data_IF_515684426048
#
_entry.id   IF_515684426048
#
_cell.length_a   1.000
_cell.length_b   1.000
_cell.length_c   1.000
_cell.angle_alpha   90.00
_cell.angle_beta   90.00
_cell.angle_gamma   90.00
#
_symmetry.space_group_name_H-M   'P 1'
#
loop_
_entity.id
_entity.type
_entity.pdbx_description
1 polymer ?
#
# COMPACT_ATOMS: atom_id res chain seq x y z
N UNK A 1 7.96 -9.98 -37.73
CA UNK A 1 8.45 -8.70 -37.76
C UNK A 1 8.70 -8.25 -36.45
N UNK A 2 10.04 -7.68 -36.07
CA UNK A 2 10.52 -7.66 -34.76
C UNK A 2 9.84 -6.36 -34.34
N UNK A 3 9.84 -6.89 -32.25
CA UNK A 3 9.63 -5.88 -31.44
C UNK A 3 10.03 -4.13 -32.17
N UNK A 4 9.91 -3.53 -31.89
CA UNK A 4 10.12 -1.95 -32.20
C UNK A 4 11.75 -1.73 -31.32
N UNK A 5 13.10 -0.87 -31.74
CA UNK A 5 13.93 -0.55 -30.67
C UNK A 5 13.00 0.45 -29.94
N UNK A 6 13.31 0.87 -29.08
CA UNK A 6 13.22 2.06 -28.29
C UNK A 6 14.22 2.94 -28.60
N UNK A 7 13.98 4.73 -28.87
CA UNK A 7 14.80 5.58 -29.10
C UNK A 7 15.58 5.58 -27.33
N UNK A 8 17.26 5.48 -27.92
CA UNK A 8 17.81 5.54 -26.56
C UNK A 8 17.36 6.79 -25.76
N UNK A 9 16.90 7.76 -25.48
CA UNK A 9 16.71 8.50 -24.70
C UNK A 9 15.55 8.51 -23.85
N UNK A 10 14.31 7.32 -24.44
CA UNK A 10 13.60 6.75 -24.03
C UNK A 10 13.58 5.56 -23.58
N UNK A 11 14.69 5.02 -23.91
CA UNK A 11 15.39 3.26 -22.85
C UNK A 11 15.68 4.37 -21.41
N UNK A 12 16.58 5.33 -22.10
CA UNK A 12 17.32 5.75 -20.49
C UNK A 12 16.15 6.32 -19.47
N UNK A 13 15.04 6.86 -19.89
CA UNK A 13 14.15 7.40 -19.18
C UNK A 13 13.13 6.58 -18.74
N UNK A 14 13.18 5.34 -19.11
CA UNK A 14 12.28 3.94 -18.99
C UNK A 14 13.45 3.45 -17.79
N UNK A 15 14.51 3.55 -17.91
CA UNK A 15 15.73 2.64 -17.22
C UNK A 15 15.53 3.56 -15.58
N UNK A 16 15.73 5.19 -16.01
CA UNK A 16 15.56 6.29 -14.54
C UNK A 16 14.34 5.78 -13.79
N UNK A 17 12.99 5.40 -14.95
CA UNK A 17 12.09 5.62 -13.99
C UNK A 17 12.18 4.23 -13.08
N UNK A 18 12.21 3.11 -13.64
CA UNK A 18 12.71 1.63 -12.79
C UNK A 18 13.53 1.86 -11.81
N UNK A 19 14.38 2.74 -11.88
CA UNK A 19 15.91 2.93 -11.10
C UNK A 19 16.92 2.03 -11.23
N UNK A 20 16.42 1.42 -12.13
CA UNK A 20 18.19 0.16 -12.38
C UNK A 20 19.24 1.14 -13.23
N UNK A 21 19.87 1.14 -12.99
CA UNK A 21 21.27 1.69 -12.94
C UNK A 21 22.27 0.67 -14.51
N UNK A 22 22.37 -0.50 -13.99
CA UNK A 22 23.11 -1.42 -14.43
C UNK A 22 22.02 -2.94 -15.20
N UNK A 23 22.40 -2.62 -16.43
CA UNK A 23 21.33 -4.29 -16.92
C UNK A 23 22.25 -5.54 -17.14
N UNK A 24 21.93 -6.38 -16.19
CA UNK A 24 22.30 -8.05 -16.63
C UNK A 24 21.19 -8.50 -17.36
N UNK A 25 21.94 -8.81 -18.70
CA UNK A 25 20.87 -10.05 -19.87
C UNK A 25 21.44 -11.31 -19.29
N UNK A 26 21.00 -11.71 -18.17
CA UNK A 26 20.27 -12.79 -17.46
C UNK A 26 19.13 -13.05 -16.48
N UNK A 27 18.41 -14.13 -16.30
CA UNK A 27 17.42 -14.25 -15.40
C UNK A 27 17.32 -13.33 -14.20
N UNK A 28 18.62 -12.94 -13.58
CA UNK A 28 18.63 -12.19 -12.69
C UNK A 28 18.34 -10.36 -12.55
N UNK A 29 19.35 -10.02 -13.51
CA UNK A 29 18.87 -8.90 -14.39
C UNK A 29 17.37 -9.21 -14.89
N UNK A 30 16.96 -9.64 -15.81
CA UNK A 30 14.99 -9.98 -16.18
C UNK A 30 14.40 -10.20 -14.72
N UNK A 31 14.58 -10.57 -14.04
CA UNK A 31 13.87 -10.51 -12.39
C UNK A 31 13.62 -9.52 -11.72
N UNK A 32 14.89 -8.43 -11.63
CA UNK A 32 15.09 -7.20 -11.14
C UNK A 32 14.25 -6.53 -12.19
N UNK A 33 14.32 -6.65 -13.64
CA UNK A 33 13.89 -5.18 -14.28
C UNK A 33 11.60 -5.65 -13.80
N UNK A 34 11.59 -6.81 -14.19
CA UNK A 34 10.45 -7.16 -13.96
C UNK A 34 9.67 -6.67 -12.98
N UNK A 35 10.22 -7.11 -11.32
CA UNK A 35 10.08 -6.51 -10.31
C UNK A 35 10.14 -4.97 -9.99
N UNK A 36 11.11 -4.64 -10.43
CA UNK A 36 10.92 -2.96 -10.34
C UNK A 36 9.97 -2.16 -11.40
N UNK A 37 9.62 -3.08 -12.52
CA UNK A 37 8.75 -2.30 -13.13
C UNK A 37 7.12 -2.50 -13.01
N UNK A 38 6.75 -3.38 -12.27
CA UNK A 38 5.28 -3.82 -10.84
C UNK A 38 5.60 -2.81 -9.88
N UNK A 39 6.85 -2.45 -9.19
CA UNK A 39 6.93 -1.69 -8.76
C UNK A 39 6.82 -0.11 -8.76
N UNK A 40 7.25 0.31 -10.02
CA UNK A 40 7.24 1.78 -10.27
C UNK A 40 6.11 2.01 -11.09
N UNK A 41 5.36 1.10 -12.16
CA UNK A 41 4.40 1.27 -12.98
C UNK A 41 3.51 0.63 -12.63
N UNK A 42 2.35 1.29 -12.25
CA UNK A 42 1.08 0.93 -11.65
C UNK A 42 -0.02 0.13 -12.48
N UNK A 43 -1.04 -0.27 -12.14
CA UNK A 43 -1.82 -1.42 -13.32
C UNK A 43 -3.29 -0.58 -12.95
N UNK A 44 -4.00 -0.31 -14.39
CA UNK A 44 -5.20 0.23 -13.49
C UNK A 44 -6.18 0.36 -15.22
N UNK A 45 -7.54 0.23 -15.07
CA UNK A 45 -8.34 0.58 -16.39
C UNK A 45 -8.60 1.64 -16.53
N UNK A 46 -8.02 3.19 -16.10
CA UNK A 46 -8.80 4.04 -16.21
C UNK A 46 -8.81 4.54 -18.04
N UNK A 47 -7.93 4.48 -18.58
CA UNK A 47 -8.04 4.83 -20.41
C UNK A 47 -9.11 4.03 -20.50
N UNK A 48 -9.71 2.34 -20.48
CA UNK A 48 -10.34 2.02 -20.97
C UNK A 48 -11.74 2.40 -20.18
N UNK A 49 -11.97 2.81 -19.11
CA UNK A 49 -13.37 3.74 -18.30
C UNK A 49 -13.86 4.81 -19.04
N UNK A 50 -12.43 5.86 -19.42
CA UNK A 50 -12.87 6.94 -19.66
C UNK A 50 -13.30 6.57 -21.40
N UNK A 51 -12.61 5.56 -22.15
CA UNK A 51 -13.19 5.25 -23.42
C UNK A 51 -14.65 5.03 -23.50
N UNK A 52 -14.97 4.90 -22.78
CA UNK A 52 -16.57 4.87 -22.59
C UNK A 52 -17.64 3.91 -23.73
N UNK A 53 -16.48 3.08 -24.66
CA UNK A 53 -17.40 1.95 -25.76
C UNK A 53 -17.20 2.65 -27.46
N UNK A 54 -16.32 3.91 -27.31
CA UNK A 54 -16.19 4.69 -28.55
C UNK A 54 -15.11 4.17 -28.99
N UNK A 55 -14.82 3.89 -30.42
CA UNK A 55 -14.10 3.52 -30.99
C UNK A 55 -12.30 4.29 -29.90
N UNK A 56 -11.69 2.95 -30.24
CA UNK A 56 -10.33 2.91 -29.46
C UNK A 56 -9.45 3.08 -30.77
N UNK A 57 -8.76 4.61 -30.45
CA UNK A 57 -7.09 4.58 -30.98
C UNK A 57 -6.07 3.88 -30.50
N UNK A 58 -5.99 2.70 -30.53
CA UNK A 58 -4.96 2.24 -30.11
C UNK A 58 -3.17 2.85 -30.15
N UNK A 59 -2.90 3.16 -29.22
CA UNK A 59 -1.66 3.77 -29.02
C UNK A 59 -0.22 3.22 -29.88
N UNK A 60 0.43 3.44 -30.36
CA UNK A 60 1.96 3.32 -30.61
C UNK A 60 2.48 2.22 -29.55
N UNK A 61 3.82 1.49 -29.68
CA UNK A 61 4.33 0.80 -28.57
C UNK A 61 5.22 2.36 -28.03
N UNK A 62 5.75 2.79 -29.15
CA UNK A 62 6.81 4.00 -28.78
C UNK A 62 5.71 5.19 -27.17
N UNK A 63 4.66 5.53 -27.77
CA UNK A 63 3.93 5.91 -27.00
C UNK A 63 3.68 5.87 -25.79
N UNK A 64 3.10 4.32 -25.56
CA UNK A 64 2.56 3.67 -24.60
C UNK A 64 4.02 2.83 -24.05
N UNK A 65 5.41 2.81 -24.10
CA UNK A 65 6.26 3.26 -23.66
C UNK A 65 7.01 4.61 -23.15
N UNK A 66 6.56 5.39 -23.76
CA UNK A 66 6.86 7.08 -23.13
C UNK A 66 6.02 7.20 -21.65
N UNK A 67 4.40 6.30 -22.00
CA UNK A 67 3.88 6.47 -20.88
C UNK A 67 4.56 6.05 -19.72
N UNK A 68 4.65 4.83 -19.86
CA UNK A 68 5.46 3.79 -18.83
C UNK A 68 6.45 4.59 -17.97
N UNK A 69 7.47 4.91 -18.82
CA UNK A 69 8.46 5.96 -18.69
C UNK A 69 8.73 7.00 -17.71
N UNK A 70 7.17 7.53 -17.91
CA UNK A 70 6.36 9.04 -16.94
C UNK A 70 5.82 7.93 -15.69
N UNK A 71 5.70 6.91 -15.64
CA UNK A 71 4.83 6.46 -14.46
C UNK A 71 3.18 6.54 -14.59
N UNK A 72 2.93 6.25 -15.80
CA UNK A 72 1.29 5.91 -15.79
C UNK A 72 0.64 4.74 -15.88
N UNK A 73 1.86 3.92 -16.43
CA UNK A 73 0.86 2.78 -16.27
C UNK A 73 -0.66 2.47 -17.32
N UNK A 74 -1.05 1.44 -17.05
CA UNK A 74 -2.33 1.06 -17.37
C UNK A 74 -2.87 -0.53 -17.59
N UNK A 75 -3.12 -1.22 -18.09
CA UNK A 75 -4.27 -2.52 -18.64
C UNK A 75 -2.69 -3.22 -18.66
N UNK A 76 -2.93 -4.72 -19.15
CA UNK A 76 -1.94 -5.76 -20.38
C UNK A 76 -1.16 -5.05 -21.46
N UNK A 77 -2.17 -4.74 -22.41
CA UNK A 77 -1.86 -3.77 -23.74
C UNK A 77 -0.53 -2.49 -23.62
N UNK A 78 -1.20 -2.01 -22.50
CA UNK A 78 -0.39 -0.70 -21.95
C UNK A 78 0.47 -0.99 -21.32
N UNK A 79 1.36 -2.02 -20.93
CA UNK A 79 1.96 -2.69 -20.00
C UNK A 79 3.41 -3.33 -20.59
N UNK A 80 2.77 -4.60 -21.57
CA UNK A 80 3.39 -6.02 -21.43
C UNK A 80 3.86 -5.32 -22.85
N UNK A 81 3.64 -5.40 -23.57
CA UNK A 81 4.48 -4.88 -24.31
C UNK A 81 5.18 -4.16 -24.68
N UNK A 82 4.85 -2.64 -24.04
CA UNK A 82 6.43 -1.65 -24.14
C UNK A 82 7.37 -2.28 -23.13
N UNK A 83 6.74 -2.87 -22.53
CA UNK A 83 8.02 -3.83 -21.33
C UNK A 83 8.89 -4.44 -22.34
N UNK A 84 8.04 -5.16 -23.20
CA UNK A 84 8.68 -6.11 -24.19
C UNK A 84 9.69 -5.99 -25.19
N UNK A 85 9.07 -4.30 -25.20
CA UNK A 85 10.22 -3.45 -26.31
C UNK A 85 11.54 -2.93 -25.40
N UNK A 86 11.35 -2.38 -24.61
CA UNK A 86 12.47 -2.40 -23.72
C UNK A 86 13.30 -3.74 -23.48
N UNK A 87 12.68 -5.06 -22.90
CA UNK A 87 13.80 -5.77 -23.44
C UNK A 87 14.61 -6.39 -24.43
N UNK A 88 13.42 -6.08 -25.87
CA UNK A 88 14.23 -6.41 -26.26
C UNK A 88 15.82 -4.91 -27.07
N UNK A 89 15.10 -3.83 -26.53
CA UNK A 89 16.12 -2.63 -27.01
C UNK A 89 17.69 -3.10 -25.93
N UNK A 90 17.06 -3.53 -24.83
CA UNK A 90 18.40 -4.17 -23.82
C UNK A 90 19.18 -5.85 -23.92
N UNK A 91 18.82 -5.94 -25.86
CA UNK A 91 19.29 -7.15 -26.44
C UNK A 91 18.71 -8.07 -25.47
N UNK A 92 17.84 -8.45 -24.48
CA UNK A 92 16.93 -9.54 -24.52
C UNK A 92 16.58 -10.06 -25.73
N UNK A 93 16.69 -11.69 -26.36
CA UNK A 93 15.74 -12.47 -26.84
C UNK A 93 14.18 -12.66 -26.33
N UNK A 94 13.31 -11.95 -26.90
CA UNK A 94 12.27 -11.69 -26.44
C UNK A 94 10.86 -11.72 -27.87
N UNK A 95 9.57 -12.01 -27.56
CA UNK A 95 8.97 -12.34 -28.64
C UNK A 95 7.36 -11.58 -28.03
N UNK A 96 6.59 -11.00 -27.70
CA UNK A 96 5.19 -11.27 -27.79
C UNK A 96 4.36 -12.90 -27.87
N UNK A 97 3.47 -13.02 -26.75
CA UNK A 97 2.88 -14.27 -26.85
C UNK A 97 1.53 -13.47 -26.32
N UNK A 98 0.47 -14.78 -26.31
CA UNK A 98 -0.84 -14.68 -26.01
C UNK A 98 -0.77 -15.59 -25.15
N UNK A 99 -1.71 -14.67 -23.96
CA UNK A 99 -2.79 -15.37 -22.64
C UNK A 99 -4.10 -15.47 -22.67
N UNK A 100 -4.83 -16.08 -21.68
CA UNK A 100 -5.77 -16.71 -22.36
C UNK A 100 -6.30 -16.29 -20.50
N UNK A 101 -7.22 -14.70 -20.50
CA UNK A 101 -8.19 -15.29 -18.94
C UNK A 101 -9.61 -16.00 -18.76
N UNK A 102 -10.31 -15.28 -19.99
CA UNK A 102 -11.62 -15.44 -20.24
C UNK A 102 -11.61 -16.23 -21.83
N UNK A 103 -11.22 -15.48 -22.65
CA UNK A 103 -11.02 -15.52 -24.25
C UNK A 103 -9.11 -15.79 -24.62
N UNK A 104 -9.36 -16.93 -25.95
CA UNK A 104 -8.25 -16.68 -26.40
C UNK A 104 -7.33 -15.10 -26.94
N UNK A 105 -6.20 -14.91 -26.50
CA UNK A 105 -5.44 -13.75 -26.85
C UNK A 105 -6.02 -12.51 -26.13
N UNK A 106 -7.03 -12.72 -25.16
CA UNK A 106 -7.29 -11.58 -24.49
C UNK A 106 -6.38 -10.63 -23.33
N UNK A 107 -5.30 -11.69 -23.04
CA UNK A 107 -4.09 -11.46 -22.45
C UNK A 107 -2.63 -11.01 -22.86
N UNK A 108 -1.68 -10.15 -23.15
CA UNK A 108 -0.82 -10.28 -23.92
C UNK A 108 0.30 -10.32 -22.68
N UNK A 109 1.38 -10.98 -22.94
CA UNK A 109 2.07 -11.28 -22.14
C UNK A 109 3.77 -11.45 -23.26
N UNK A 110 4.76 -11.48 -22.62
CA UNK A 110 6.40 -11.29 -23.03
C UNK A 110 6.81 -12.84 -22.62
N UNK A 111 7.72 -13.80 -23.71
CA UNK A 111 8.34 -14.78 -23.33
C UNK A 111 9.64 -14.43 -24.16
N UNK A 112 10.49 -14.47 -23.10
CA UNK A 112 12.10 -14.25 -22.91
C UNK A 112 13.12 -15.80 -22.93
N UNK A 113 13.84 -15.58 -23.83
CA UNK A 113 15.04 -17.00 -23.85
C UNK A 113 16.09 -16.80 -24.01
N UNK A 114 16.47 -17.52 -23.24
CA UNK A 114 17.76 -17.90 -22.38
C UNK A 114 18.26 -19.72 -22.67
N UNK A 115 19.64 -19.82 -22.47
CA UNK A 115 20.35 -21.02 -23.01
C UNK A 115 19.81 -21.56 -21.78
N UNK A 116 19.51 -21.61 -20.32
CA UNK A 116 18.88 -22.50 -19.56
C UNK A 116 17.35 -22.49 -19.56
N UNK A 117 16.16 -21.99 -20.71
CA UNK A 117 15.42 -22.19 -21.03
C UNK A 117 14.38 -21.48 -21.17
N UNK A 118 13.13 -21.03 -21.46
CA UNK A 118 12.37 -19.92 -21.76
C UNK A 118 11.35 -19.52 -20.16
N UNK A 119 11.14 -18.12 -20.36
CA UNK A 119 10.47 -17.22 -18.60
C UNK A 119 9.36 -16.59 -19.67
N UNK A 120 8.40 -16.74 -19.01
CA UNK A 120 6.83 -15.83 -19.22
C UNK A 120 6.81 -14.80 -18.26
N UNK A 121 6.60 -13.61 -18.87
CA UNK A 121 6.83 -12.12 -18.17
C UNK A 121 5.24 -11.78 -18.09
N UNK A 122 5.37 -10.89 -17.08
CA UNK A 122 3.55 -10.25 -17.03
C UNK A 122 4.00 -9.17 -15.58
N UNK A 123 3.93 -8.05 -16.45
CA UNK A 123 3.73 -6.49 -15.75
C UNK A 123 2.69 -6.22 -15.85
N UNK A 124 1.59 -6.45 -16.28
CA UNK A 124 0.30 -5.99 -16.72
C UNK A 124 -1.03 -6.25 -16.39
N UNK A 125 -0.84 -8.00 -15.48
CA UNK A 125 -2.12 -8.68 -15.16
C UNK A 125 -2.99 -7.77 -13.48
N UNK A 126 -1.92 -7.05 -13.03
CA UNK A 126 -2.23 -6.37 -12.05
C UNK A 126 -1.87 -7.02 -10.50
N UNK A 127 -1.01 -8.48 -10.81
CA UNK A 127 -1.03 -9.30 -9.26
C UNK A 127 0.62 -9.16 -9.13
N UNK A 128 1.31 -9.46 -8.03
CA UNK A 128 2.30 -8.85 -7.44
C UNK A 128 3.22 -10.39 -8.39
N UNK A 129 3.66 -10.35 -9.37
CA UNK A 129 4.57 -11.42 -10.22
C UNK A 129 6.19 -11.03 -10.07
N UNK A 130 6.73 -10.80 -9.04
CA UNK A 130 8.10 -10.48 -8.82
C UNK A 130 9.32 -11.01 -9.37
N UNK A 131 8.76 -11.90 -10.32
CA UNK A 131 9.77 -13.05 -10.93
C UNK A 131 9.20 -13.65 -12.09
N UNK A 132 9.95 -13.82 -12.85
CA UNK A 132 9.20 -14.84 -14.63
C UNK A 132 8.96 -16.21 -14.17
N UNK A 133 8.19 -16.53 -14.72
CA UNK A 133 7.44 -18.06 -14.63
C UNK A 133 8.22 -18.55 -16.04
N UNK A 134 9.07 -19.82 -15.47
CA UNK A 134 9.72 -20.98 -16.08
C UNK A 134 8.85 -21.94 -17.06
N UNK A 135 8.77 -21.66 -18.27
CA UNK A 135 7.87 -22.64 -18.97
C UNK A 135 8.81 -24.06 -18.91
N UNK A 136 7.61 -25.04 -18.95
CA UNK A 136 8.07 -26.40 -18.75
C UNK A 136 8.35 -27.14 -17.30
N UNK A 137 8.69 -25.95 -16.12
CA UNK A 137 9.03 -26.18 -15.06
C UNK A 137 7.57 -26.21 -13.69
N UNK A 138 7.34 -26.34 -12.65
CA UNK A 138 6.24 -25.80 -11.80
C UNK A 138 7.11 -25.16 -10.86
N UNK A 139 6.63 -24.01 -10.97
CA UNK A 139 6.59 -22.88 -9.56
C UNK A 139 6.00 -22.39 -8.86
N UNK A 140 6.07 -22.30 -7.33
CA UNK A 140 5.10 -22.20 -6.23
C UNK A 140 5.60 -20.97 -5.44
N UNK A 141 5.43 -19.83 -5.20
CA UNK A 141 5.26 -18.70 -4.25
C UNK A 141 4.37 -18.23 -3.39
N UNK A 142 4.84 -17.15 -2.84
CA UNK A 142 3.75 -15.93 -2.43
C UNK A 142 4.48 -14.72 -2.09
N UNK A 143 3.38 -14.02 -2.17
CA UNK A 143 3.72 -12.59 -2.67
C UNK A 143 2.60 -11.95 -2.20
N UNK A 144 2.95 -11.00 -0.92
CA UNK A 144 1.79 -10.31 -0.36
C UNK A 144 0.80 -11.12 0.28
N UNK A 145 0.85 -12.32 0.75
CA UNK A 145 -0.07 -12.91 0.79
C UNK A 145 -0.89 -13.95 0.26
N UNK A 146 -0.89 -13.64 -0.84
CA UNK A 146 -1.42 -14.47 -1.98
C UNK A 146 -0.51 -15.62 -2.77
N UNK A 147 -1.16 -16.99 -2.61
CA UNK A 147 -0.43 -17.84 -3.16
C UNK A 147 -0.22 -18.22 -4.51
N UNK A 148 0.69 -18.40 -5.22
CA UNK A 148 0.87 -19.01 -6.77
C UNK A 148 1.34 -20.06 -7.09
N UNK A 149 0.92 -20.74 -8.13
CA UNK A 149 1.45 -21.70 -8.96
C UNK A 149 1.57 -21.74 -10.37
N UNK A 150 2.43 -21.59 -10.50
CA UNK A 150 2.77 -22.02 -12.54
C UNK A 150 2.99 -23.68 -13.04
N UNK A 151 2.35 -24.16 -13.86
CA UNK A 151 2.33 -25.09 -13.88
C UNK A 151 1.92 -25.46 -15.07
N UNK A 152 2.61 -26.08 -16.47
CA UNK A 152 3.21 -26.36 -17.60
C UNK A 152 2.83 -24.85 -18.13
N UNK A 153 1.83 -24.26 -18.79
CA UNK A 153 1.38 -23.16 -19.73
C UNK A 153 0.37 -22.12 -18.93
N UNK A 154 0.26 -22.76 -17.64
CA UNK A 154 -0.89 -21.81 -16.75
C UNK A 154 -0.76 -21.73 -15.73
N UNK A 155 -1.18 -20.40 -15.23
CA UNK A 155 -1.41 -19.53 -13.77
C UNK A 155 -1.94 -19.66 -12.59
N UNK A 156 -1.78 -20.08 -12.21
CA UNK A 156 -3.08 -20.81 -11.21
C UNK A 156 -2.66 -19.83 -9.27
N UNK A 157 -3.71 -19.43 -8.78
CA UNK A 157 -3.78 -18.50 -7.82
C UNK A 157 -4.66 -19.21 -6.76
N UNK A 158 -4.47 -19.20 -5.45
CA UNK A 158 -4.84 -19.50 -4.34
C UNK A 158 -6.12 -18.96 -3.25
N UNK A 159 -7.19 -18.54 -3.52
CA UNK A 159 -7.77 -17.79 -3.01
C UNK A 159 -7.98 -18.06 -1.56
N UNK A 160 -8.67 -16.92 -0.59
CA UNK A 160 -9.34 -17.38 0.62
C UNK A 160 -9.95 -18.50 1.13
N UNK A 161 -10.51 -19.04 -0.01
CA UNK A 161 -11.67 -20.06 0.54
C UNK A 161 -10.73 -21.83 -0.12
N UNK A 162 -9.53 -21.26 0.33
CA UNK A 162 -8.85 -22.62 -0.09
C UNK A 162 -8.69 -22.81 -1.71
N UNK A 163 -9.84 -22.28 -2.35
CA UNK A 163 -9.82 -23.02 -3.83
C UNK A 163 -8.80 -22.04 -4.76
N UNK A 164 -7.93 -22.88 -5.55
CA UNK A 164 -6.81 -22.70 -6.63
C UNK A 164 -8.00 -22.53 -7.82
N UNK A 165 -7.85 -20.97 -8.40
CA UNK A 165 -8.02 -20.78 -9.99
C UNK A 165 -7.01 -21.09 -10.69
N UNK A 166 -7.32 -20.85 -11.73
CA UNK A 166 -7.12 -20.49 -13.28
C UNK A 166 -7.22 -18.99 -13.45
N UNK A 167 -5.58 -18.11 -13.19
CA UNK A 167 -5.93 -16.81 -13.68
C UNK A 167 -5.79 -17.02 -14.85
N UNK A 168 -4.56 -17.30 -15.62
CA UNK A 168 -4.54 -17.83 -17.16
C UNK A 168 -3.54 -18.62 -17.39
N UNK A 169 -3.71 -18.68 -18.95
CA UNK A 169 -2.93 -19.84 -19.66
C UNK A 169 -2.44 -18.94 -20.64
N UNK A 170 -1.03 -20.00 -21.35
CA UNK A 170 -0.51 -19.18 -22.23
C UNK A 170 -0.11 -20.10 -23.29
N UNK A 171 -0.74 -19.41 -24.88
CA UNK A 171 -0.06 -20.07 -25.61
C UNK A 171 1.28 -19.50 -26.57
N UNK A 172 2.21 -20.04 -26.39
CA UNK A 172 3.54 -19.45 -26.35
C UNK A 172 4.36 -19.56 -27.98
N UNK A 173 3.22 -19.32 -28.99
CA UNK A 173 3.55 -19.10 -30.00
C UNK A 173 3.85 -17.19 -30.20
N UNK A 174 4.66 -17.21 -31.01
CA UNK A 174 4.90 -15.65 -31.22
C UNK A 174 4.35 -15.02 -31.92
N UNK A 175 3.79 -13.91 -31.03
CA UNK A 175 2.96 -12.56 -32.05
C UNK A 175 3.57 -11.81 -32.27
N UNK A 176 3.13 -10.71 -33.03
CA UNK A 176 2.56 -9.37 -33.47
C UNK A 176 1.85 -8.55 -32.60
N UNK A 177 2.88 -7.28 -32.91
CA UNK A 177 1.64 -6.34 -31.95
C UNK A 177 0.14 -5.58 -32.28
N UNK A 178 -0.11 -5.75 -33.79
CA UNK A 178 -1.08 -5.60 -34.67
C UNK A 178 -1.75 -6.99 -34.74
N UNK A 179 -1.22 -7.88 -34.47
CA UNK A 179 -2.61 -9.50 -33.95
C UNK A 179 -3.49 -9.54 -32.90
N UNK A 180 -3.04 -8.47 -32.05
CA UNK A 180 -3.71 -8.14 -30.43
C UNK A 180 -4.79 -7.10 -31.41
N UNK A 181 -4.79 -6.43 -32.00
CA UNK A 181 -5.37 -5.29 -32.04
C UNK A 181 -7.08 -5.31 -32.17
N UNK A 182 -7.82 -6.64 -32.60
CA UNK A 182 -9.26 -7.08 -32.34
C UNK A 182 -9.03 -7.21 -30.69
N UNK A 183 -8.70 -7.81 -29.99
CA UNK A 183 -8.43 -8.37 -28.63
C UNK A 183 -8.71 -6.81 -27.59
N UNK A 184 -8.14 -5.65 -28.07
CA UNK A 184 -7.82 -4.27 -27.51
C UNK A 184 -8.75 -4.00 -27.84
N UNK A 185 -9.37 -3.60 -29.50
CA UNK A 185 -10.75 -3.03 -29.50
C UNK A 185 -11.70 -3.86 -28.77
N UNK A 186 -11.59 -4.80 -28.65
CA UNK A 186 -12.73 -5.63 -27.92
C UNK A 186 -12.91 -5.01 -26.60
N UNK A 187 -11.72 -4.99 -25.75
CA UNK A 187 -12.02 -4.80 -24.41
C UNK A 187 -12.43 -3.19 -24.14
N UNK A 188 -11.94 -2.27 -25.11
CA UNK A 188 -12.73 -0.72 -24.54
C UNK A 188 -14.00 -0.35 -25.65
N UNK A 189 -14.46 -1.46 -26.64
CA UNK A 189 -15.41 -1.05 -27.67
C UNK A 189 -16.57 -1.71 -26.64
N UNK A 190 -16.68 -3.05 -26.53
CA UNK A 190 -17.77 -3.69 -25.99
C UNK A 190 -17.85 -4.10 -24.82
N UNK A 191 -18.73 -3.54 -24.07
CA UNK A 191 -19.02 -3.67 -22.54
C UNK A 191 -18.94 -5.04 -21.88
N UNK A 192 -18.82 -6.19 -22.81
CA UNK A 192 -19.43 -7.29 -22.47
C UNK A 192 -18.25 -8.05 -22.31
N UNK A 193 -17.04 -7.64 -22.65
CA UNK A 193 -15.99 -8.80 -23.46
C UNK A 193 -14.87 -9.14 -21.89
N UNK A 194 -15.38 -8.01 -21.19
CA UNK A 194 -14.58 -8.38 -20.21
C UNK A 194 -14.92 -7.58 -18.57
N UNK A 195 -14.47 -8.03 -17.21
CA UNK A 195 -15.08 -7.38 -16.13
C UNK A 195 -15.01 -5.74 -15.89
N UNK A 196 -13.38 -5.32 -17.10
CA UNK A 196 -13.03 -4.17 -16.70
C UNK A 196 -13.82 -2.74 -17.18
N UNK A 197 -15.01 -3.10 -17.94
CA UNK A 197 -15.42 -2.21 -18.62
C UNK A 197 -16.48 -1.29 -17.37
N UNK A 198 -17.30 -1.87 -16.52
CA UNK A 198 -17.93 -1.46 -15.69
C UNK A 198 -17.29 -0.76 -14.12
N UNK A 199 -16.21 -1.73 -13.98
CA UNK A 199 -15.21 -1.54 -12.49
C UNK A 199 -14.54 -0.79 -12.57
N UNK A 200 -13.65 0.08 -11.34
CA UNK A 200 -12.46 0.64 -11.24
C UNK A 200 -11.73 -0.53 -10.65
N UNK A 201 -10.58 -0.58 -11.26
CA UNK A 201 -9.31 -1.49 -10.87
C UNK A 201 -8.30 -0.14 -11.15
N UNK A 202 -7.16 -0.42 -10.01
CA UNK A 202 -5.91 0.11 -9.62
C UNK A 202 -5.00 -0.64 -8.75
N UNK A 203 -4.06 -0.80 -9.15
CA UNK A 203 -3.17 -1.52 -8.03
C UNK A 203 -1.77 -0.75 -8.03
N UNK A 204 -1.03 -0.81 -7.22
CA UNK A 204 0.22 -0.13 -6.74
C UNK A 204 1.09 -0.93 -5.61
N UNK A 205 2.03 -1.31 -6.01
CA UNK A 205 2.93 -2.45 -5.47
C UNK A 205 4.35 -1.23 -4.89
N UNK A 206 4.72 -1.51 -3.58
CA UNK A 206 6.27 -1.32 -2.97
C UNK A 206 6.96 -2.23 -2.82
N UNK A 207 7.93 -2.25 -2.31
CA UNK A 207 8.32 -3.40 -1.31
C UNK A 207 7.75 -4.14 -0.35
N UNK A 208 7.22 -3.29 0.10
CA UNK A 208 6.11 -3.38 1.35
C UNK A 208 5.05 -3.78 1.93
N UNK A 209 4.16 -3.06 0.64
CA UNK A 209 2.55 -2.96 0.82
C UNK A 209 2.21 -3.16 -0.97
N UNK A 210 1.12 -4.19 -0.77
CA UNK A 210 0.16 -3.84 -2.40
C UNK A 210 -0.97 -3.52 -2.13
N UNK A 211 -0.95 -2.14 -2.45
CA UNK A 211 -2.71 -1.44 -2.25
C UNK A 211 -3.46 -1.62 -4.05
N UNK A 212 -4.30 -2.17 -3.63
CA UNK A 212 -5.90 -2.32 -4.79
C UNK A 212 -7.13 -1.73 -4.38
N UNK A 213 -7.38 -1.04 -5.46
CA UNK A 213 -8.73 -0.13 -5.82
C UNK A 213 -9.34 -1.27 -6.38
N UNK A 214 -10.30 -1.54 -5.64
CA UNK A 214 -11.62 -2.52 -6.27
C UNK A 214 -13.11 -1.93 -6.29
N UNK A 215 -13.59 -1.28 -7.39
CA UNK A 215 -14.56 -0.45 -7.17
C UNK A 215 -14.60 0.84 -6.10
N UNK A 216 -15.22 0.83 -4.97
CA UNK A 216 -15.29 1.53 -4.23
C UNK A 216 -14.66 0.83 -2.72
N UNK A 217 -13.68 0.17 -2.81
CA UNK A 217 -12.71 -0.52 -1.96
C UNK A 217 -11.80 -0.27 -2.08
N UNK A 218 -10.97 0.41 -1.21
CA UNK A 218 -9.23 0.39 -1.08
C UNK A 218 -8.83 -0.49 0.28
N UNK A 219 -7.80 -1.90 -0.62
CA UNK A 219 -7.02 -2.87 0.08
C UNK A 219 -5.95 -2.35 0.61
N UNK A 220 -5.38 -2.67 1.33
CA UNK A 220 -3.80 -2.85 1.74
C UNK A 220 -3.62 -4.03 2.46
N UNK A 221 -2.73 -4.38 1.77
CA UNK A 221 -1.69 -6.22 2.04
C UNK A 221 -0.75 -5.26 2.47
N UNK A 222 -0.07 -6.03 3.99
CA UNK A 222 1.26 -5.47 4.43
C UNK A 222 2.16 -6.54 5.15
N UNK A 223 2.73 -6.19 5.73
CA UNK A 223 3.20 -7.66 7.20
C UNK A 223 1.79 -7.52 8.14
N UNK A 224 0.66 -6.52 8.70
CA UNK A 224 -0.17 -7.36 9.30
C UNK A 224 -1.23 -7.48 9.04
N UNK A 225 -1.28 -8.14 7.91
CA UNK A 225 -2.43 -8.96 6.53
C UNK A 225 -3.00 -7.58 5.94
N UNK A 226 -3.87 -8.25 5.63
CA UNK A 226 -4.99 -7.60 4.77
C UNK A 226 -6.05 -6.47 5.59
N UNK A 227 -5.97 -4.89 5.13
CA UNK A 227 -6.83 -4.09 5.95
C UNK A 227 -7.86 -3.49 4.50
N UNK A 228 -9.19 -3.17 4.31
CA UNK A 228 -9.81 -3.20 3.46
C UNK A 228 -10.94 -1.94 3.88
N UNK A 229 -10.94 -0.92 3.51
CA UNK A 229 -11.85 0.16 3.56
C UNK A 229 -12.14 0.50 2.68
N UNK A 230 -13.72 1.16 2.75
CA UNK A 230 -14.85 1.92 1.53
C UNK A 230 -14.11 3.07 0.95
N UNK A 231 -14.49 3.20 -0.17
CA UNK A 231 -14.11 4.58 -0.86
C UNK A 231 -15.44 5.13 -0.65
N UNK A 232 -15.75 6.53 -0.03
CA UNK A 232 -17.41 6.66 -0.07
C UNK A 232 -17.76 8.06 -0.37
N UNK A 233 -17.16 8.90 -1.38
CA UNK A 233 -16.99 9.83 -2.52
C UNK A 233 -15.77 9.43 -3.55
N UNK A 234 -16.50 10.21 -4.43
CA UNK A 234 -15.81 10.38 -5.63
C UNK A 234 -14.00 11.43 -5.20
N UNK A 235 -14.90 12.44 -4.16
CA UNK A 235 -13.42 13.14 -3.72
C UNK A 235 -12.19 11.92 -3.28
N UNK A 236 -12.96 11.42 -2.63
CA UNK A 236 -11.99 10.37 -2.09
C UNK A 236 -11.36 9.35 -2.82
N UNK A 237 -12.06 9.01 -3.84
CA UNK A 237 -11.97 8.10 -5.09
C UNK A 237 -10.81 8.64 -5.44
N UNK A 238 -10.40 9.97 -5.91
CA UNK A 238 -9.65 10.77 -6.62
C UNK A 238 -8.30 10.94 -5.68
N UNK A 239 -8.47 11.29 -4.51
CA UNK A 239 -7.24 11.43 -3.90
C UNK A 239 -6.88 10.00 -3.52
N UNK A 240 -7.50 8.70 -3.16
CA UNK A 240 -6.63 7.67 -3.36
C UNK A 240 -6.07 7.31 -4.34
N UNK A 241 -6.80 7.68 -5.83
CA UNK A 241 -5.96 7.12 -6.96
C UNK A 241 -4.83 7.98 -7.50
N UNK A 242 -4.99 9.42 -6.59
CA UNK A 242 -3.90 10.62 -6.64
C UNK A 242 -2.70 10.22 -5.64
N UNK A 243 -3.07 9.68 -4.44
CA UNK A 243 -1.87 10.15 -3.63
C UNK A 243 -1.70 8.99 -2.82
N UNK A 244 -2.26 7.55 -3.19
CA UNK A 244 -2.19 6.10 -3.27
C UNK A 244 -1.62 5.46 -3.85
N UNK A 245 -2.21 5.88 -5.17
CA UNK A 245 -2.10 4.87 -6.38
C UNK A 245 -0.84 5.22 -7.42
N UNK A 246 -0.93 6.94 -6.77
CA UNK A 246 0.55 8.10 -7.67
C UNK A 246 0.11 7.81 -9.03
N UNK A 247 -1.34 7.53 -9.47
CA UNK A 247 -2.10 8.49 -10.65
C UNK A 247 -1.79 9.82 -11.03
N UNK A 248 -1.59 10.23 -12.53
CA UNK A 248 -2.25 11.60 -12.88
C UNK A 248 -3.08 12.33 -12.51
N UNK A 249 -3.52 13.34 -12.12
CA UNK A 249 -5.29 13.70 -12.11
C UNK A 249 -5.36 14.17 -13.24
N UNK A 250 -4.93 14.30 -14.74
CA UNK A 250 -5.79 14.03 -15.36
C UNK A 250 -6.07 13.05 -16.10
N UNK A 251 -6.08 11.54 -15.71
CA UNK A 251 -6.61 10.78 -15.86
C UNK A 251 -7.50 10.57 -14.52
N UNK A 252 -7.26 10.74 -13.75
CA UNK A 252 -8.10 10.26 -12.31
C UNK A 252 -9.74 10.84 -12.74
N UNK A 253 -9.38 12.07 -13.00
CA UNK A 253 -10.48 13.04 -13.22
C UNK A 253 -11.84 12.76 -14.05
N UNK A 254 -11.39 12.61 -15.44
CA UNK A 254 -12.16 12.00 -16.17
C UNK A 254 -12.81 10.74 -15.95
N UNK A 255 -11.91 10.01 -15.10
CA UNK A 255 -12.35 8.38 -15.30
C UNK A 255 -13.63 8.41 -14.10
N UNK A 256 -13.54 8.67 -12.97
CA UNK A 256 -14.37 8.70 -11.87
C UNK A 256 -15.69 9.55 -12.21
N UNK A 257 -15.79 10.98 -13.23
CA UNK A 257 -16.58 11.45 -13.72
C UNK A 257 -17.38 10.48 -14.52
N UNK A 258 -16.81 9.81 -15.26
CA UNK A 258 -17.20 8.17 -16.44
C UNK A 258 -18.15 7.13 -15.31
N UNK A 259 -17.38 6.77 -14.39
CA UNK A 259 -17.78 6.02 -13.38
C UNK A 259 -18.84 6.56 -12.72
N UNK A 260 -19.37 7.63 -12.58
CA UNK A 260 -19.99 8.79 -11.49
C UNK A 260 -21.42 7.94 -12.30
N UNK A 261 -21.05 8.60 -13.45
CA UNK A 261 -22.69 9.13 -15.16
C UNK A 261 -22.72 7.62 -15.21
N UNK A 262 -22.38 6.38 -15.16
CA UNK A 262 -22.66 4.85 -15.45
C UNK A 262 -22.87 4.52 -13.95
N UNK A 263 -22.86 4.71 -12.83
CA UNK A 263 -22.79 3.95 -11.87
C UNK A 263 -22.97 5.08 -10.56
N UNK A 264 -24.15 5.48 -10.69
CA UNK A 264 -24.07 7.05 -9.78
C UNK A 264 -24.23 6.52 -8.40
N UNK A 265 -24.67 5.06 -7.48
CA UNK A 265 -24.55 4.52 -6.29
C UNK A 265 -22.76 4.06 -6.05
N UNK A 266 -22.14 4.23 -7.08
CA UNK A 266 -20.49 3.00 -6.71
C UNK A 266 -20.37 3.64 -5.85
N UNK A 267 -19.88 5.20 -5.10
CA UNK A 267 -19.44 5.04 -3.78
C UNK A 267 -20.53 5.61 -2.59
N UNK A 268 -21.45 5.88 -2.82
CA UNK A 268 -22.51 6.28 -1.78
C UNK A 268 -22.97 4.83 -0.65
N UNK A 269 -21.85 4.35 -0.40
CA UNK A 269 -22.12 2.60 0.25
C UNK A 269 -21.01 2.63 1.27
N UNK A 270 -21.16 1.30 1.83
CA UNK A 270 -20.20 0.63 2.78
C UNK A 270 -20.22 1.03 3.84
N UNK A 271 -20.38 -0.48 4.83
CA UNK A 271 -20.18 0.30 6.05
C UNK A 271 -18.98 0.39 6.93
N UNK A 272 -17.52 1.02 7.41
CA UNK A 272 -16.89 1.60 8.07
C UNK A 272 -17.03 0.54 9.30
N UNK A 273 -16.58 -0.30 9.83
CA UNK A 273 -16.33 -0.91 11.36
C UNK A 273 -15.50 -0.04 12.06
N UNK A 274 -16.37 0.50 13.10
CA UNK A 274 -15.51 1.33 13.94
C UNK A 274 -13.75 1.01 14.48
N UNK A 275 -13.02 1.28 14.32
CA UNK A 275 -11.68 0.97 14.49
C UNK A 275 -11.51 1.06 16.36
N UNK A 276 -10.66 0.25 16.34
CA UNK A 276 -10.30 0.65 18.03
C UNK A 276 -9.29 1.24 18.62
N UNK A 277 -8.65 1.83 19.46
CA UNK A 277 -8.21 3.46 19.71
C UNK A 277 -6.97 2.25 20.14
N UNK A 278 -5.77 2.34 20.46
CA UNK A 278 -4.78 1.92 20.98
C UNK A 278 -3.76 2.99 21.55
N UNK A 279 -3.84 3.64 22.29
CA UNK A 279 -2.97 4.82 22.79
C UNK A 279 -1.82 4.24 23.71
N UNK A 280 -0.69 4.45 23.01
CA UNK A 280 1.04 4.03 23.04
C UNK A 280 1.81 4.89 23.63
N UNK A 281 2.80 4.99 24.76
CA UNK A 281 3.30 5.79 25.83
C UNK A 281 4.16 5.09 26.26
N UNK A 282 5.52 5.46 26.35
CA UNK A 282 6.63 5.37 26.94
C UNK A 282 6.91 6.37 27.56
N UNK A 283 7.03 5.96 29.47
CA UNK A 283 7.48 6.80 30.22
C UNK A 283 8.64 7.02 31.12
N UNK A 284 9.42 7.87 31.73
CA UNK A 284 10.27 7.45 32.39
C UNK A 284 10.16 7.78 33.85
N UNK A 285 9.27 7.01 34.50
CA UNK A 285 8.26 7.07 35.88
C UNK A 285 7.49 8.50 36.44
N UNK A 286 7.37 9.04 35.57
CA UNK A 286 6.46 10.55 35.56
C UNK A 286 4.83 10.34 35.58
N UNK A 287 4.43 9.39 37.16
CA UNK A 287 3.22 9.00 37.41
C UNK A 287 2.44 9.98 36.82
N UNK A 288 2.35 11.30 37.76
CA UNK A 288 1.15 12.34 37.83
C UNK A 288 1.54 12.88 36.35
N UNK A 289 2.04 12.91 35.66
CA UNK A 289 1.53 13.64 34.42
C UNK A 289 1.20 12.55 33.38
N UNK A 290 1.42 11.11 33.59
CA UNK A 290 0.72 9.90 33.22
C UNK A 290 -0.46 9.55 33.31
N UNK A 291 -0.71 10.15 34.84
CA UNK A 291 -2.51 9.84 35.27
C UNK A 291 -2.89 11.10 35.08
N UNK A 292 -2.49 12.21 34.94
CA UNK A 292 -3.50 13.45 33.89
C UNK A 292 -3.28 13.07 32.32
N UNK A 293 -2.34 12.39 31.89
CA UNK A 293 -2.83 12.15 30.17
C UNK A 293 -3.68 11.33 30.21
N UNK A 294 -4.08 10.03 31.22
CA UNK A 294 -5.12 8.89 30.83
C UNK A 294 -6.24 9.92 31.37
N UNK A 295 -6.47 10.42 32.33
CA UNK A 295 -7.43 11.17 32.73
C UNK A 295 -8.20 12.11 31.58
N UNK A 296 -7.18 12.76 30.93
CA UNK A 296 -7.51 13.60 29.78
C UNK A 296 -8.48 12.72 28.43
N UNK A 297 -7.64 11.58 28.65
CA UNK A 297 -7.86 10.90 27.47
C UNK A 297 -9.34 10.18 27.80
N UNK A 298 -9.60 10.04 29.27
CA UNK A 298 -10.96 9.64 29.45
C UNK A 298 -12.12 10.56 29.48
N UNK A 299 -11.43 11.70 29.98
CA UNK A 299 -12.79 12.65 29.84
C UNK A 299 -12.89 13.29 27.88
N UNK A 300 -12.16 13.04 27.32
CA UNK A 300 -12.17 12.99 25.58
C UNK A 300 -12.80 11.64 25.26
N UNK A 301 -12.51 10.58 25.97
CA UNK A 301 -13.42 9.17 25.77
C UNK A 301 -15.06 9.44 25.33
N UNK A 302 -15.16 10.07 27.03
CA UNK A 302 -16.79 10.11 27.41
C UNK A 302 -17.30 11.32 26.29
N UNK A 303 -16.41 12.75 26.01
CA UNK A 303 -17.17 13.60 25.62
C UNK A 303 -16.69 13.22 23.46
N UNK A 304 -16.63 12.40 23.26
CA UNK A 304 -16.36 11.36 22.07
C UNK A 304 -17.67 10.83 21.63
N UNK A 305 -18.24 9.76 23.09
CA UNK A 305 -19.15 9.04 23.04
C UNK A 305 -18.90 7.59 22.95
N UNK A 306 -17.30 7.69 22.74
CA UNK A 306 -16.73 6.19 22.21
C UNK A 306 -16.64 4.88 23.25
N UNK A 307 -17.14 4.03 23.52
CA UNK A 307 -17.45 2.97 24.84
C UNK A 307 -16.45 2.50 25.03
N UNK A 308 -15.92 2.06 26.65
CA UNK A 308 -14.72 1.44 27.10
C UNK A 308 -13.85 0.72 26.41
N UNK A 309 -14.43 -0.32 25.81
CA UNK A 309 -13.46 -1.49 24.90
C UNK A 309 -13.04 -0.98 23.21
N UNK A 310 -13.59 0.32 23.15
CA UNK A 310 -12.94 1.13 21.87
C UNK A 310 -11.48 1.46 22.28
N UNK A 311 -11.47 1.35 23.11
CA UNK A 311 -9.75 2.40 23.43
C UNK A 311 -9.57 1.87 24.43
N UNK A 312 -7.92 1.25 24.14
CA UNK A 312 -6.61 0.89 24.95
C UNK A 312 -5.70 1.76 25.12
N UNK A 313 -5.08 1.86 26.17
CA UNK A 313 -3.80 2.15 26.86
C UNK A 313 -2.81 1.36 26.95
N UNK A 314 -1.39 1.14 26.43
CA UNK A 314 -0.22 0.53 26.17
C UNK A 314 1.12 1.47 26.59
N UNK A 315 1.27 0.89 28.04
CA UNK A 315 2.51 1.75 28.51
C UNK A 315 3.96 1.30 28.80
N UNK A 316 4.75 1.64 28.08
CA UNK A 316 5.80 1.13 28.32
C UNK A 316 6.78 1.75 29.16
N UNK A 317 7.20 1.18 30.15
CA UNK A 317 8.07 1.46 31.53
C UNK A 317 9.79 2.04 31.08
N UNK A 318 10.44 2.79 30.77
CA UNK A 318 11.71 2.89 30.71
C UNK A 318 12.17 3.16 31.81
N UNK A 319 12.07 2.78 33.15
CA UNK A 319 12.71 2.79 34.18
C UNK A 319 13.51 1.77 35.10
N UNK A 320 14.59 1.96 35.92
CA UNK A 320 14.84 0.61 36.48
C UNK A 320 13.86 -0.23 37.14
N UNK A 321 13.95 -1.60 36.78
CA UNK A 321 13.16 -2.74 37.67
C UNK A 321 12.82 -2.78 39.00
N UNK A 322 13.21 -1.80 39.78
CA UNK A 322 12.66 -2.18 41.20
C UNK A 322 11.40 -1.04 41.43
N UNK A 323 10.77 -0.23 40.40
CA UNK A 323 9.80 -0.10 41.07
C UNK A 323 8.82 -0.70 41.32
N UNK A 324 8.19 -0.85 42.39
CA UNK A 324 6.76 -1.23 42.70
C UNK A 324 5.96 -0.57 41.87
N UNK A 325 5.22 -0.91 41.43
CA UNK A 325 3.80 -0.73 40.86
C UNK A 325 2.82 0.01 41.78
N UNK A 326 1.62 0.71 41.96
CA UNK A 326 0.88 1.30 43.07
C UNK A 326 -0.05 0.35 41.77
N UNK A 327 -1.35 -0.61 42.35
CA UNK A 327 -2.27 -0.92 41.64
C UNK A 327 -3.49 0.06 40.77
N UNK A 328 -3.30 -0.53 39.57
CA UNK A 328 -4.63 0.36 38.24
C UNK A 328 -4.68 1.97 38.58
N UNK A 329 -4.23 2.60 37.56
CA UNK A 329 -4.97 3.78 37.00
C UNK A 329 -6.15 3.48 37.12
N UNK A 330 -7.60 3.78 37.80
CA UNK A 330 -8.43 3.15 37.54
C UNK A 330 -9.13 3.79 36.15
N UNK A 331 -9.30 3.72 35.00
CA UNK A 331 -9.65 4.18 34.00
C UNK A 331 -11.32 3.68 33.48
N UNK A 332 -11.92 4.28 32.75
CA UNK A 332 -13.35 3.52 32.14
C UNK A 332 -12.85 3.08 30.91
N UNK A 333 -11.58 2.52 30.85
CA UNK A 333 -11.04 1.63 29.64
C UNK A 333 -9.52 0.79 30.02
N UNK A 334 -8.76 -0.02 29.14
CA UNK A 334 -7.91 -1.29 29.46
C UNK A 334 -6.72 -0.31 29.38
N UNK A 335 -5.70 -0.74 30.61
CA UNK A 335 -4.21 -0.22 30.73
C UNK A 335 -4.06 -1.07 30.68
N UNK A 336 -2.34 -1.67 29.89
CA UNK A 336 -1.73 -2.70 29.80
C UNK A 336 -0.30 -1.95 30.26
N UNK A 337 0.10 -2.06 31.44
CA UNK A 337 1.77 -1.75 31.49
C UNK A 337 2.71 -3.22 31.49
N UNK A 338 3.88 -2.15 30.82
CA UNK A 338 5.35 -3.36 31.14
C UNK A 338 6.29 -2.64 30.83
N UNK A 339 7.36 -3.29 31.58
CA UNK A 339 9.09 -2.94 31.34
C UNK A 339 9.36 -2.36 30.22
N UNK A 340 9.93 -2.00 29.88
CA UNK A 340 10.85 -1.74 28.08
C UNK A 340 11.89 -2.67 27.73
N UNK A 341 12.50 -3.61 29.44
CA UNK A 341 13.74 -4.52 29.18
C UNK A 341 12.87 -5.69 28.75
N UNK A 342 11.57 -5.82 28.83
CA UNK A 342 10.67 -7.03 28.05
C UNK A 342 10.42 -6.86 26.23
N UNK A 343 10.81 -5.71 26.02
CA UNK A 343 10.81 -5.25 24.43
C UNK A 343 12.34 -5.28 23.79
N UNK A 344 12.59 -6.49 23.08
CA UNK A 344 14.13 -6.70 22.18
C UNK A 344 14.02 -5.63 21.08
N UNK A 345 15.30 -5.27 21.47
CA UNK A 345 15.80 -4.07 20.27
C UNK A 345 17.40 -5.16 19.46
N UNK A 346 17.56 -5.79 19.11
CA UNK A 346 18.46 -6.79 18.70
C UNK A 346 18.79 -6.37 17.72
N UNK A 347 17.63 -6.11 16.90
CA UNK A 347 17.75 -5.86 15.55
C UNK A 347 18.14 -4.15 15.00
N UNK A 348 18.01 -3.53 16.17
CA UNK A 348 18.38 -1.89 15.93
C UNK A 348 19.46 -1.73 16.65
N UNK A 349 20.11 -2.67 17.61
CA UNK A 349 21.75 -2.85 18.31
C UNK A 349 22.48 -3.30 16.88
N UNK A 350 22.21 -4.40 16.43
CA UNK A 350 22.87 -4.83 15.48
C UNK A 350 23.36 -3.63 13.94
N UNK A 351 22.03 -2.76 13.98
CA UNK A 351 22.12 -1.95 12.85
C UNK A 351 22.73 -0.63 13.52
N UNK A 352 23.40 -0.58 14.88
CA UNK A 352 24.03 0.72 15.15
C UNK A 352 23.18 1.92 15.32
N UNK A 353 21.94 1.40 15.68
CA UNK A 353 20.74 2.78 15.42
C UNK A 353 20.97 3.13 16.91
N UNK A 354 21.03 2.18 18.27
CA UNK A 354 20.93 2.47 19.75
C UNK A 354 22.03 1.94 20.70
N UNK A 355 22.07 2.31 21.29
CA UNK A 355 23.47 1.82 22.19
C UNK A 355 22.87 1.29 23.32
N UNK A 356 23.95 0.38 23.82
CA UNK A 356 23.82 -0.77 24.61
C UNK A 356 23.94 0.38 26.07
N UNK A 357 22.94 1.01 26.61
CA UNK A 357 22.31 0.95 27.96
C UNK A 357 21.90 0.18 28.51
N UNK A 358 21.23 0.17 29.93
CA UNK A 358 20.52 -0.23 31.28
C UNK A 358 19.39 1.09 31.11
N UNK A 359 18.11 0.73 31.14
CA UNK A 359 16.66 1.83 31.52
C UNK A 359 17.20 2.71 32.35
N UNK A 360 17.04 4.10 32.27
CA UNK A 360 16.50 4.48 31.04
C UNK A 360 16.77 4.64 29.89
N UNK A 361 16.58 4.08 28.70
CA UNK A 361 17.05 4.47 27.22
C UNK A 361 16.93 5.56 27.00
N UNK A 362 17.52 6.05 25.75
CA UNK A 362 17.50 7.08 24.82
C UNK A 362 16.14 7.23 24.10
N UNK A 363 15.59 8.74 23.74
CA UNK A 363 14.01 8.60 23.31
C UNK A 363 14.04 7.72 22.22
N UNK A 364 15.00 7.68 21.05
CA UNK A 364 15.38 6.91 20.03
C UNK A 364 14.54 5.65 20.09
N UNK A 365 15.96 5.31 21.38
CA UNK A 365 15.91 3.27 21.76
C UNK A 365 13.82 3.47 22.29
N UNK A 366 13.44 4.01 22.76
CA UNK A 366 12.32 4.27 23.78
C UNK A 366 11.06 4.20 22.76
N UNK A 367 10.99 4.84 21.37
CA UNK A 367 10.25 5.16 20.46
C UNK A 367 10.53 3.67 19.45
N UNK A 368 11.40 3.37 19.32
CA UNK A 368 11.74 1.71 18.55
C UNK A 368 11.20 0.88 19.69
N UNK A 369 11.11 0.82 20.83
CA UNK A 369 10.72 -0.36 21.76
C UNK A 369 9.26 -0.02 21.95
N UNK A 370 8.88 1.02 21.62
CA UNK A 370 7.12 1.16 21.76
C UNK A 370 6.36 1.04 20.61
N UNK A 371 6.97 1.21 19.34
CA UNK A 371 6.92 0.81 18.41
C UNK A 371 6.83 -1.01 18.31
N UNK A 372 7.84 -1.51 18.58
CA UNK A 372 7.82 -2.74 19.01
C UNK A 372 6.73 -3.92 19.26
N UNK A 373 6.81 -2.98 20.93
CA UNK A 373 5.78 -3.53 21.49
C UNK A 373 4.51 -3.35 20.98
N UNK A 374 3.61 -2.00 20.50
CA UNK A 374 2.94 -2.07 19.74
C UNK A 374 2.55 -3.19 18.56
N UNK A 375 3.52 -3.34 17.72
CA UNK A 375 3.28 -4.58 17.28
C UNK A 375 3.01 -6.21 17.73
N UNK A 376 3.89 -6.50 19.20
CA UNK A 376 3.67 -7.61 19.17
C UNK A 376 1.88 -7.35 19.88
N UNK A 377 1.81 -6.31 20.52
CA UNK A 377 0.35 -6.57 21.08
C UNK A 377 -0.44 -6.32 20.32
N UNK A 378 -0.64 -5.81 19.12
CA UNK A 378 -1.18 -6.18 17.90
C UNK A 378 -1.57 -7.89 17.15
N UNK A 379 -0.41 -8.44 17.00
CA UNK A 379 0.03 -9.47 16.25
C UNK A 379 -1.21 -10.26 16.65
N UNK A 380 -1.26 -10.82 17.79
CA UNK A 380 -2.93 -12.14 18.06
C UNK A 380 -4.21 -10.81 18.31
N UNK A 381 -4.16 -9.79 17.99
CA UNK A 381 -5.65 -8.97 17.76
C UNK A 381 -6.39 -9.16 16.46
N UNK A 382 -7.72 -9.02 16.31
CA UNK A 382 -8.50 -9.38 15.56
C UNK A 382 -8.99 -7.57 15.49
N UNK A 383 -9.07 -6.91 14.02
CA UNK A 383 -10.05 -6.06 14.21
C UNK A 383 -9.22 -4.61 13.41
N UNK A 384 -9.57 -3.73 13.36
CA UNK A 384 -8.99 -2.59 12.68
C UNK A 384 -8.79 -1.07 13.83
N UNK A 385 -7.75 -1.18 13.88
CA UNK A 385 -6.79 -0.38 14.83
C UNK A 385 -6.32 1.01 14.53
N UNK A 386 -6.45 1.95 14.92
CA UNK A 386 -6.04 3.41 15.36
C UNK A 386 -4.77 3.33 16.00
N UNK A 387 -3.52 3.32 15.99
CA UNK A 387 -2.63 3.60 16.84
C UNK A 387 -2.00 5.50 17.04
N UNK A 388 -2.21 5.75 18.52
CA UNK A 388 -1.86 7.08 18.76
C UNK A 388 -0.82 6.95 19.67
N UNK A 389 0.35 6.61 18.93
CA UNK A 389 1.71 7.43 20.04
C UNK A 389 1.18 9.05 20.48
N UNK A 390 1.65 8.95 22.10
CA UNK A 390 1.82 10.32 22.50
C UNK A 390 3.30 10.07 23.77
N UNK A 391 3.70 11.57 24.15
CA UNK A 391 4.66 11.02 24.89
C UNK A 391 4.11 11.85 26.53
N UNK A 392 4.68 11.20 27.40
CA UNK A 392 3.74 11.25 28.87
C UNK A 392 3.48 12.44 29.76
N UNK A 393 4.19 13.60 29.05
CA UNK A 393 3.67 14.80 29.46
C UNK A 393 2.79 15.68 28.28
N UNK A 394 1.85 15.21 27.88
CA UNK A 394 0.96 15.39 26.59
C UNK A 394 -0.30 15.10 27.73
N UNK A 395 -1.44 16.43 27.18
CA UNK A 395 -3.07 16.52 27.87
C UNK A 395 -4.08 16.18 26.87
N UNK A 396 -5.18 15.84 26.44
CA UNK A 396 -5.95 16.34 25.43
C UNK A 396 -6.72 17.62 25.88
N UNK A 397 -6.12 18.67 25.88
CA UNK A 397 -5.52 20.02 26.66
C UNK A 397 -4.96 21.24 26.21
N UNK A 398 -5.47 22.37 25.67
CA UNK A 398 -4.58 23.29 25.37
C UNK A 398 -4.49 24.06 26.20
N UNK A 399 -3.14 24.52 26.72
CA UNK A 399 -2.88 26.07 27.39
C UNK A 399 -3.08 27.13 26.38
N UNK A 400 -4.15 27.90 27.09
CA UNK A 400 -4.39 29.14 26.14
C UNK A 400 -4.27 30.58 27.17
N UNK A 401 -3.62 31.86 27.10
CA UNK A 401 -3.72 33.35 27.18
C UNK A 401 -5.13 33.88 26.50
N UNK A 402 -5.81 34.27 27.85
CA UNK A 402 -6.71 35.27 27.54
C UNK A 402 -6.64 36.74 28.32
N UNK A 403 -7.49 37.26 28.77
CA UNK A 403 -7.46 38.29 29.43
C UNK A 403 -6.76 38.35 30.74
N UNK A 404 -7.41 37.20 31.48
CA UNK A 404 -7.21 37.03 33.25
C UNK A 404 -6.18 36.32 33.14
N UNK A 405 -5.45 35.54 32.25
CA UNK A 405 -4.14 34.98 32.58
C UNK A 405 -4.06 33.79 31.93
N UNK A 406 -3.14 32.55 31.83
CA UNK A 406 -2.77 30.99 31.49
C UNK A 406 -4.58 30.54 31.94
N UNK A 407 -5.08 30.06 31.07
CA UNK A 407 -6.19 29.06 31.20
C UNK A 407 -5.71 27.30 30.61
N UNK A 408 -6.23 26.77 31.11
CA UNK A 408 -6.55 25.34 30.36
C UNK A 408 -8.05 25.44 29.84
N UNK A 409 -8.34 25.09 28.36
CA UNK A 409 -9.16 24.81 27.48
C UNK A 409 -9.48 23.49 27.17
N UNK A 410 -10.27 22.64 27.47
CA UNK A 410 -10.70 21.47 26.97
C UNK A 410 -10.45 21.75 24.49
N UNK A 411 -9.69 21.06 24.24
CA UNK A 411 -9.83 20.60 22.97
C UNK A 411 -11.06 20.00 22.52
N UNK A 412 -11.17 20.21 21.25
CA UNK A 412 -12.07 19.51 20.44
C UNK A 412 -12.03 17.97 20.15
N UNK A 413 -13.39 17.03 20.52
CA UNK A 413 -13.25 15.42 21.24
C UNK A 413 -12.04 15.31 20.09
N UNK A 414 -11.06 14.71 20.01
CA UNK A 414 -9.63 14.43 19.25
C UNK A 414 -10.37 12.71 19.36
N UNK A 415 -10.28 12.03 19.92
CA UNK A 415 -10.98 10.55 19.50
C UNK A 415 -12.00 10.54 18.77
N UNK A 416 -12.98 11.36 18.36
CA UNK A 416 -14.50 11.35 17.64
C UNK A 416 -13.47 11.43 16.02
N UNK A 417 -12.56 13.00 16.55
CA UNK A 417 -12.13 13.28 15.18
C UNK A 417 -11.20 12.47 14.73
N UNK A 418 -10.49 11.85 15.42
CA UNK A 418 -9.48 10.43 14.55
C UNK A 418 -10.46 9.53 13.97
N UNK A 419 -11.58 9.07 14.93
CA UNK A 419 -12.72 8.00 14.11
C UNK A 419 -12.96 8.39 12.84
N UNK A 420 -13.45 9.87 13.07
CA UNK A 420 -14.03 10.44 11.80
C UNK A 420 -12.91 10.35 10.56
N UNK A 421 -11.80 11.16 10.47
CA UNK A 421 -10.46 11.22 9.23
C UNK A 421 -10.59 9.56 9.41
N UNK A 422 -10.65 8.65 10.19
CA UNK A 422 -10.60 6.70 9.53
C UNK A 422 -11.56 6.87 8.67
N UNK A 423 -12.59 7.75 8.91
CA UNK A 423 -13.85 6.74 8.39
C UNK A 423 -13.65 7.06 7.25
N UNK A 424 -13.86 8.46 7.19
CA UNK A 424 -13.91 9.58 5.87
C UNK A 424 -12.50 9.08 4.82
N UNK A 425 -11.50 9.00 5.67
CA UNK A 425 -10.18 8.84 4.27
C UNK A 425 -10.09 7.39 4.54
N UNK A 426 -10.16 6.77 3.56
CA UNK A 426 -9.07 5.50 3.32
C UNK A 426 -8.54 5.29 2.94
N UNK A 427 -7.70 6.47 2.72
CA UNK A 427 -5.87 6.40 2.55
C UNK A 427 -5.63 6.39 3.14
N UNK A 428 -5.65 7.17 4.79
CA UNK A 428 -5.25 7.43 5.62
C UNK A 428 -4.66 6.20 6.64
N UNK A 429 -3.27 5.96 6.40
CA UNK A 429 -2.91 4.98 7.89
C UNK A 429 -2.44 5.23 9.17
N UNK A 430 -1.94 6.45 8.36
CA UNK A 430 -0.99 6.80 9.75
C UNK A 430 -1.67 8.47 10.04
N UNK A 431 -1.79 8.80 10.97
CA UNK A 431 -2.01 10.23 11.70
C UNK A 431 -0.95 10.62 12.36
N UNK A 432 0.38 11.51 11.70
CA UNK A 432 1.39 12.47 12.54
C UNK A 432 0.84 13.35 12.99
N UNK A 433 0.58 13.65 14.23
CA UNK A 433 0.24 14.85 15.05
C UNK A 433 1.67 16.33 14.80
N UNK A 434 0.58 17.08 14.66
CA UNK A 434 1.73 18.50 14.83
C UNK A 434 1.85 18.90 16.37
N UNK A 435 1.40 17.92 17.12
CA UNK A 435 1.68 18.35 18.39
C UNK A 435 2.76 17.55 19.03
N UNK A 436 4.16 17.95 18.61
CA UNK A 436 5.21 17.30 19.23
C UNK A 436 5.60 18.19 20.27
N UNK A 437 4.95 17.69 21.46
CA UNK A 437 5.29 18.44 22.99
C UNK A 437 7.16 18.21 22.99
N UNK A 438 7.91 19.02 21.62
CA UNK A 438 9.22 19.61 21.89
C UNK A 438 8.80 20.29 23.42
N UNK A 439 8.96 20.26 24.50
CA UNK A 439 9.42 21.42 25.27
C UNK A 439 10.92 22.20 24.55
N UNK A 440 10.57 23.27 24.72
CA UNK A 440 11.75 24.11 23.93
C UNK A 440 12.97 23.70 25.07
N UNK A 441 13.77 22.66 24.20
CA UNK A 441 15.06 22.65 24.12
C UNK A 441 15.76 23.99 25.16
N UNK A 442 15.53 23.85 26.44
CA UNK A 442 16.22 25.17 27.04
C UNK A 442 17.98 24.86 27.08
N UNK A 443 18.58 25.28 26.43
CA UNK A 443 19.72 25.06 25.98
C UNK A 443 20.63 25.70 24.52
N UNK A 444 19.94 25.79 23.81
CA UNK A 444 20.61 26.17 22.28
C UNK A 444 19.75 28.00 21.64
N UNK A 445 19.94 28.48 22.65
CA UNK A 445 19.66 30.22 22.04
C UNK A 445 20.51 30.49 22.38
N UNK A 446 22.02 30.63 21.36
CA UNK A 446 22.72 31.85 20.99
C UNK A 446 22.61 32.38 19.54
#
# INVERSE_FOLDING_TARGET
MSLPQLPAALRDAYLRRLGVTEVRRDLAGLTTLQAAHLRRVPFHNLALVVNDGRPYAIPTLIDTAAANARGVGGTCHLTNPPFAALLHTLGFDVSLVAGAVGHPGDHMLALVHFDCGSYVVDVGNGHPYLRPFPLGRVMSWQAFGWPFCWRGDRLLRTFPDDQQREVYSVDTRPRTWESFHEAIRAHHEDPRFGPFFSSLRAVRMTSDVLLTVRDALLTRYGSLGPSTRPIRSADAAQRVLTECIHLPRELVEPAIAALERRRPKLFAGGSVTAPRILIAVATIGREEQLAALLESVERDRIASGLATHEIEALILDNVASDHTWAQALEQGFSVTRRPITDVSLDLERRLGLIPEEPPPVCIGAARHALVRAVADHLAKRSGEWIVWMLDDDLRLEQLIRDDEGLCVRATRPLLAELRRLWADQPELSIGVGGYSGDPPVPGFAT
#
